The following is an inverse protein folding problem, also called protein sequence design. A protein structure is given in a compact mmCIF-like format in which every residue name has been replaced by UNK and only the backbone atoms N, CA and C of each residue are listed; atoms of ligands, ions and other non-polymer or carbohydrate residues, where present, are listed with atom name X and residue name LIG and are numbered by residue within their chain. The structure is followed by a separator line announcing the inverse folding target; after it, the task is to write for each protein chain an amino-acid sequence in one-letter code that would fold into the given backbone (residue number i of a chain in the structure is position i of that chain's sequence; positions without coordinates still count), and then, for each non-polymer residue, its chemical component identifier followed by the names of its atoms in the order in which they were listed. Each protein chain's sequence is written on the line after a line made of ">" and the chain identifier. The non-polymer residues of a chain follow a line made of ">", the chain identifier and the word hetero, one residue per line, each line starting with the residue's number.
data_IF_465721050419
#
_entry.id   IF_465721050419
#
_cell.length_a   1.000
_cell.length_b   1.000
_cell.length_c   1.000
_cell.angle_alpha   90.00
_cell.angle_beta   90.00
_cell.angle_gamma   90.00
#
_symmetry.space_group_name_H-M   'P 1'
#
loop_
_entity.id
_entity.type
_entity.pdbx_description
1 polymer ?
#
# COMPACT_ATOMS: atom_id res chain seq x y z
N UNK A 1 -27.14 -0.69 6.48
CA UNK A 1 -26.73 -0.63 6.17
C UNK A 1 -26.28 0.23 5.76
N UNK A 2 -25.65 -0.20 6.13
CA UNK A 2 -24.88 0.04 6.38
C UNK A 2 -24.45 0.66 6.26
N UNK A 3 -24.53 1.07 6.76
CA UNK A 3 -23.42 0.93 7.48
C UNK A 3 -22.49 0.69 6.33
N UNK A 4 -22.39 1.37 5.42
CA UNK A 4 -21.43 1.71 4.66
C UNK A 4 -20.54 2.71 4.85
N UNK A 5 -19.48 2.52 4.91
CA UNK A 5 -18.45 3.66 5.41
C UNK A 5 -17.51 4.40 3.24
N UNK A 6 -17.17 5.33 3.79
CA UNK A 6 -16.60 5.58 2.50
C UNK A 6 -15.11 5.26 2.32
N UNK A 7 -14.66 5.40 1.21
CA UNK A 7 -12.97 4.49 0.99
C UNK A 7 -12.10 5.74 1.95
N UNK A 8 -11.14 5.16 2.49
CA UNK A 8 -10.30 5.36 3.09
C UNK A 8 -8.95 5.32 2.27
N UNK A 9 -7.84 6.40 1.72
CA UNK A 9 -6.86 5.88 1.59
C UNK A 9 -5.67 5.65 2.27
N UNK A 10 -4.74 5.03 2.43
CA UNK A 10 -3.26 5.10 3.02
C UNK A 10 -2.13 5.15 1.77
N UNK A 11 -1.50 6.64 1.93
CA UNK A 11 -0.03 6.41 1.03
C UNK A 11 1.05 5.88 1.69
N UNK A 12 1.83 5.41 1.00
CA UNK A 12 2.71 4.72 1.66
C UNK A 12 4.42 5.71 0.97
N UNK A 13 4.63 6.55 1.72
CA UNK A 13 6.13 6.84 1.21
C UNK A 13 7.75 6.33 1.53
N UNK A 14 7.04 5.34 2.29
CA UNK A 14 8.56 4.74 3.11
C UNK A 14 8.83 3.63 2.53
N UNK A 15 9.98 3.14 2.05
CA UNK A 15 9.72 1.78 2.25
C UNK A 15 10.91 1.11 3.36
N UNK A 16 11.75 0.16 2.71
CA UNK A 16 12.58 -0.58 3.67
C UNK A 16 13.67 0.23 4.93
N UNK A 17 13.74 1.63 4.82
CA UNK A 17 14.58 2.78 5.14
C UNK A 17 13.71 2.86 6.63
N UNK A 18 12.41 2.85 6.91
CA UNK A 18 11.77 3.13 7.83
C UNK A 18 10.86 2.10 7.78
N UNK A 19 11.10 0.86 8.56
CA UNK A 19 10.19 -0.28 8.35
C UNK A 19 9.18 0.37 9.57
N UNK A 20 9.08 1.23 10.32
CA UNK A 20 8.33 1.60 11.26
C UNK A 20 6.62 2.06 10.81
N UNK A 21 6.98 3.20 9.68
CA UNK A 21 6.29 3.67 8.67
C UNK A 21 6.13 2.85 7.30
N UNK A 22 7.04 1.99 7.02
CA UNK A 22 5.75 1.08 6.39
C UNK A 22 5.20 0.05 6.54
N UNK A 23 5.50 -0.26 7.82
CA UNK A 23 4.69 -1.80 8.15
C UNK A 23 2.72 -0.56 9.36
N UNK A 24 3.34 0.06 9.36
CA UNK A 24 1.81 1.16 10.16
C UNK A 24 0.82 0.91 9.46
N UNK A 25 0.59 1.23 7.80
CA UNK A 25 -0.19 1.55 6.63
C UNK A 25 -1.13 -0.08 6.34
N UNK A 26 -0.27 -1.10 6.78
CA UNK A 26 -0.57 -2.67 6.36
C UNK A 26 -1.67 -2.48 7.77
N UNK A 27 -0.71 -2.46 8.66
CA UNK A 27 -1.75 -2.47 10.24
C UNK A 27 -3.28 -1.98 10.26
N UNK A 28 -3.33 -0.35 9.47
CA UNK A 28 -4.66 0.39 9.50
C UNK A 28 -5.44 -0.51 8.17
N UNK A 29 -4.24 -0.62 7.21
CA UNK A 29 -5.53 -1.35 6.03
C UNK A 29 -6.08 -2.64 6.94
N UNK A 30 -5.28 -3.79 7.43
CA UNK A 30 -5.98 -4.83 7.52
C UNK A 30 -7.24 -4.50 8.44
N UNK A 31 -6.94 -3.89 9.65
CA UNK A 31 -8.15 -3.41 10.67
C UNK A 31 -8.85 -2.86 10.13
N UNK A 32 -8.77 -2.20 8.93
CA UNK A 32 -10.02 -1.30 8.29
C UNK A 32 -10.94 -2.54 7.59
N UNK A 33 -10.41 -3.54 6.94
CA UNK A 33 -10.81 -4.38 6.39
C UNK A 33 -11.11 -5.26 7.21
N UNK A 34 -10.99 -5.58 8.48
CA UNK A 34 -11.55 -6.47 9.46
C UNK A 34 -13.22 -5.70 10.03
N UNK A 35 -13.32 -4.33 9.91
CA UNK A 35 -14.60 -3.01 10.23
C UNK A 35 -15.09 -3.12 8.78
N UNK A 36 -15.05 -4.00 7.70
CA UNK A 36 -15.93 -3.37 6.45
C UNK A 36 -15.57 -2.13 5.91
N UNK A 37 -14.43 -1.47 6.08
CA UNK A 37 -14.17 -0.20 5.73
C UNK A 37 -13.24 -0.15 4.35
N UNK A 38 -13.93 0.36 3.30
CA UNK A 38 -13.30 0.19 2.18
C UNK A 38 -11.68 0.70 2.08
N UNK A 39 -10.53 0.41 1.56
CA UNK A 39 -9.39 1.00 2.36
C UNK A 39 -8.49 0.90 0.51
N UNK A 40 -7.66 1.61 0.57
CA UNK A 40 -6.25 1.54 -1.15
C UNK A 40 -5.65 1.77 0.18
N UNK A 41 -4.35 1.25 -0.53
CA UNK A 41 -3.11 1.13 -0.13
C UNK A 41 -2.22 1.99 -1.76
N UNK A 42 -1.91 2.95 -1.75
CA UNK A 42 -0.53 3.64 -2.75
C UNK A 42 0.63 3.99 -2.32
N UNK A 43 1.30 3.24 -3.30
CA UNK A 43 2.84 3.52 -2.98
C UNK A 43 3.37 4.92 -3.78
N UNK A 44 4.36 5.70 -2.97
CA UNK A 44 4.85 6.78 -3.49
C UNK A 44 6.34 6.81 -3.06
N UNK A 45 7.04 7.53 -3.81
CA UNK A 45 8.31 7.65 -3.35
C UNK A 45 8.93 6.74 -3.00
N UNK A 46 10.04 6.19 -1.86
CA UNK A 46 10.38 4.62 -1.59
C UNK A 46 9.61 3.71 -1.40
N UNK A 47 8.46 4.18 -1.05
CA UNK A 47 6.98 3.38 -1.06
C UNK A 47 6.93 2.11 -2.09
N UNK A 48 7.56 2.39 -3.33
CA UNK A 48 6.99 1.69 -4.10
C UNK A 48 8.12 0.41 -3.71
N UNK A 49 9.10 0.52 -3.42
CA UNK A 49 9.99 -0.29 -2.89
C UNK A 49 9.42 -1.67 -2.20
N UNK A 50 8.10 -1.44 -1.07
CA UNK A 50 7.82 -2.39 -0.98
C UNK A 50 6.72 -3.57 -2.09
N UNK A 51 6.44 -3.12 -3.30
CA UNK A 51 6.01 -3.55 -4.23
C UNK A 51 7.10 -4.26 -5.17
N UNK A 52 8.18 -4.22 -4.33
CA UNK A 52 9.24 -5.05 -5.15
C UNK A 52 8.85 -6.83 -4.62
N UNK A 53 9.13 -7.78 -5.38
CA UNK A 53 9.66 -8.93 -5.02
C UNK A 53 10.68 -8.98 -3.85
N UNK A 54 10.85 -10.14 -3.21
CA UNK A 54 12.24 -9.93 -1.53
C UNK A 54 12.20 -8.96 -1.15
N UNK A 55 11.37 -7.81 -1.21
CA UNK A 55 11.34 -6.45 0.15
C UNK A 55 10.57 -6.71 1.37
N UNK A 56 9.45 -6.85 1.04
CA UNK A 56 8.48 -7.00 2.67
C UNK A 56 9.00 -7.79 3.18
N UNK A 57 9.45 -9.13 2.55
CA UNK A 57 10.00 -10.41 3.86
C UNK A 57 11.17 -10.01 5.10
N UNK A 58 11.67 -8.72 4.13
CA UNK A 58 13.14 -7.98 4.90
C UNK A 58 12.49 -6.88 5.90
N UNK A 59 11.18 -6.55 6.33
CA UNK A 59 10.83 -5.33 7.39
C UNK A 59 10.65 -6.08 8.39
N UNK A 60 10.89 -5.75 9.47
CA UNK A 60 10.63 -5.73 10.71
C UNK A 60 10.29 -4.34 10.93
N UNK A 61 9.19 -4.15 12.22
CA UNK A 61 9.08 -2.82 12.76
C UNK A 61 8.86 -3.63 14.73
N UNK A 62 9.41 -2.94 15.26
CA UNK A 62 9.01 -3.81 16.65
C UNK A 62 7.90 -3.41 17.67
N UNK A 63 7.30 -4.33 17.69
CA UNK A 63 5.71 -4.21 17.88
C UNK A 63 4.59 -4.66 17.18
N UNK A 64 5.18 -4.69 15.94
CA UNK A 64 4.17 -4.78 15.28
C UNK A 64 4.76 -6.48 14.17
N UNK A 65 3.49 -7.30 13.72
CA UNK A 65 3.72 -8.48 12.92
C UNK A 65 4.79 -8.03 11.95
N UNK A 66 5.75 -9.16 10.98
CA UNK A 66 6.26 -8.85 9.52
C UNK A 66 5.61 -7.89 9.10
N UNK A 67 5.83 -7.21 8.37
CA UNK A 67 5.04 -6.28 7.38
C UNK A 67 4.59 -7.36 5.82
N UNK A 68 5.52 -8.58 5.62
CA UNK A 68 4.80 -9.49 4.65
C UNK A 68 3.67 -9.87 4.88
N UNK A 69 3.41 -10.19 6.15
CA UNK A 69 2.72 -11.45 6.82
C UNK A 69 1.33 -10.42 6.59
N UNK A 70 0.95 -8.89 7.17
CA UNK A 70 0.14 -8.27 7.15
C UNK A 70 -0.55 -8.16 5.08
N UNK A 71 0.81 -7.79 4.35
CA UNK A 71 0.81 -7.59 2.93
C UNK A 71 -0.34 -8.26 2.41
N UNK A 72 0.24 -10.08 3.03
CA UNK A 72 -0.57 -11.50 2.08
C UNK A 72 -1.78 -11.08 2.69
N UNK A 73 -2.13 -10.81 4.17
CA UNK A 73 -3.61 -11.04 4.58
C UNK A 73 -4.72 -9.57 3.44
N UNK A 74 -3.87 -8.22 3.58
CA UNK A 74 -4.56 -7.69 2.86
C UNK A 74 -4.64 -7.99 1.64
N UNK A 75 -4.04 -8.50 0.72
CA UNK A 75 -4.19 -8.39 -0.68
C UNK A 75 -5.52 -10.00 -0.53
N UNK A 76 -4.81 -10.84 0.29
CA UNK A 76 -6.13 -12.21 0.27
C UNK A 76 -7.44 -11.77 0.38
N UNK A 77 -7.65 -10.72 1.26
CA UNK A 77 -8.91 -10.07 1.43
C UNK A 77 -9.26 -9.09 0.06
N UNK A 78 -8.95 -8.93 -0.77
CA UNK A 78 -9.30 -8.36 -1.75
C UNK A 78 -8.60 -7.06 -2.16
N UNK A 79 -7.75 -6.69 -0.92
CA UNK A 79 -6.86 -5.13 -1.21
C UNK A 79 -5.97 -5.14 -2.60
N UNK A 80 -6.30 -3.88 -3.03
CA UNK A 80 -5.36 -3.77 -4.08
C UNK A 80 -4.39 -2.63 -3.60
N UNK A 81 -3.14 -2.71 -4.31
CA UNK A 81 -1.96 -2.36 -4.51
C UNK A 81 -1.67 -0.75 -5.10
N UNK A 82 -1.80 0.58 -5.39
CA UNK A 82 -1.48 1.52 -6.38
C UNK A 82 0.10 1.66 -6.38
N UNK A 83 0.81 1.80 -7.43
CA UNK A 83 2.00 1.71 -7.40
C UNK A 83 2.20 3.23 -8.24
N UNK A 84 2.99 4.31 -7.81
CA UNK A 84 3.08 5.33 -8.59
C UNK A 84 4.05 5.16 -9.96
N UNK A 85 3.88 5.44 -11.09
CA UNK A 85 5.04 5.23 -12.27
C UNK A 85 6.42 5.71 -12.16
N UNK A 86 5.87 7.02 -12.06
CA UNK A 86 7.28 7.27 -12.59
C UNK A 86 8.04 7.21 -11.02
N UNK A 87 8.16 6.94 -10.14
CA UNK A 87 8.45 6.96 -8.70
C UNK A 87 9.25 4.91 -8.91
N UNK A 88 8.81 4.16 -9.70
CA UNK A 88 9.10 3.01 -10.08
C UNK A 88 10.27 2.83 -11.21
N UNK A 89 9.55 4.45 -12.36
CA UNK A 89 10.60 4.28 -13.20
C UNK A 89 11.82 4.97 -13.00
N UNK A 90 12.02 6.12 -11.75
CA UNK A 90 13.43 6.34 -11.16
C UNK A 90 13.97 5.29 -10.61
N UNK A 91 13.45 4.54 -10.40
CA UNK A 91 14.52 3.35 -9.40
C UNK A 91 14.70 1.67 -9.99
N UNK A 92 14.42 2.35 -11.66
CA UNK A 92 14.86 1.16 -12.07
C UNK A 92 13.77 -0.14 -11.78
N UNK A 93 12.72 -0.45 -11.55
CA UNK A 93 12.21 -1.20 -10.96
C UNK A 93 11.32 -1.63 -12.34
N UNK A 94 11.19 -2.98 -12.66
CA UNK A 94 10.82 -3.51 -13.81
C UNK A 94 9.69 -4.32 -13.47
N UNK A 95 8.30 -3.87 -14.03
CA UNK A 95 6.90 -3.65 -13.53
C UNK A 95 6.59 -5.24 -14.22
N UNK A 96 7.37 -5.79 -15.01
CA UNK A 96 6.97 -6.87 -15.28
C UNK A 96 7.88 -8.24 -14.89
N UNK A 97 8.70 -8.10 -14.38
CA UNK A 97 9.34 -9.22 -13.71
C UNK A 97 9.93 -8.86 -12.12
N UNK A 98 9.86 -7.49 -11.28
CA UNK A 98 10.22 -7.38 -9.98
C UNK A 98 9.62 -7.32 -9.15
N UNK A 99 8.09 -7.03 -9.92
CA UNK A 99 6.51 -6.86 -8.51
C UNK A 99 6.13 -7.99 -8.09
N UNK A 100 5.37 -7.65 -7.18
CA UNK A 100 4.82 -8.82 -6.62
C UNK A 100 3.25 -8.69 -6.79
N UNK A 101 2.37 -9.99 -6.83
CA UNK A 101 1.23 -10.37 -7.48
C UNK A 101 0.35 -9.28 -6.85
N UNK A 102 -0.25 -8.59 -7.35
CA UNK A 102 -1.68 -7.78 -6.76
C UNK A 102 -0.99 -6.38 -6.73
N UNK A 103 0.27 -5.74 -6.92
CA UNK A 103 0.57 -4.68 -7.35
C UNK A 103 0.28 -3.81 -9.06
N UNK A 104 -0.14 -2.97 -9.03
CA UNK A 104 -0.66 -2.54 -9.77
C UNK A 104 -0.36 -0.93 -10.32
N UNK A 105 0.65 -0.59 -11.31
CA UNK A 105 1.14 0.49 -11.81
C UNK A 105 -0.16 2.10 -11.80
N UNK A 106 0.04 2.91 -11.56
CA UNK A 106 -0.88 3.74 -11.58
C UNK A 106 -0.18 4.97 -12.22
N UNK A 107 -1.15 6.06 -12.91
CA UNK A 107 -0.70 7.39 -13.08
C UNK A 107 -1.28 8.29 -11.91
N UNK A 108 -1.16 9.77 -11.79
CA UNK A 108 -1.13 10.80 -11.34
C UNK A 108 -2.53 11.22 -11.22
N UNK A 109 -3.22 11.07 -12.68
CA UNK A 109 -5.14 10.95 -12.73
C UNK A 109 -5.38 10.07 -12.04
N UNK A 110 -5.16 8.78 -11.62
CA UNK A 110 -5.81 7.98 -10.97
C UNK A 110 -5.56 7.92 -9.54
N UNK A 111 -4.73 8.56 -9.16
CA UNK A 111 -4.60 8.62 -7.81
C UNK A 111 -5.24 9.90 -7.69
N UNK A 112 -4.97 10.90 -8.09
CA UNK A 112 -6.06 12.09 -8.16
C UNK A 112 -7.61 11.81 -8.14
N UNK A 113 -8.04 11.24 -8.99
CA UNK A 113 -9.46 10.30 -9.16
C UNK A 113 -9.96 9.33 -7.81
N UNK A 114 -8.90 9.00 -7.28
CA UNK A 114 -9.16 7.69 -5.91
C UNK A 114 -9.44 8.61 -4.71
N UNK A 115 -8.40 10.03 -4.33
CA UNK A 115 -8.18 10.58 -3.91
C UNK A 115 -9.37 11.66 -3.54
N UNK A 116 -10.25 12.33 -4.78
CA UNK A 116 -10.81 12.96 -4.88
C UNK A 116 -12.41 12.58 -4.14
N UNK A 117 -12.13 11.51 -4.75
CA UNK A 117 -13.64 10.12 -4.03
C UNK A 117 -13.61 9.42 -2.74
N UNK A 118 -12.32 9.63 -2.11
CA UNK A 118 -12.18 9.26 -0.73
C UNK A 118 -12.78 9.95 0.37
N UNK A 119 -13.15 9.65 1.32
CA UNK A 119 -13.25 10.21 2.59
C UNK A 119 -12.42 10.94 3.54
N UNK A 120 -11.35 9.97 3.51
CA UNK A 120 -9.99 10.59 4.42
C UNK A 120 -8.37 10.42 3.50
N UNK A 121 -7.51 10.39 3.31
CA UNK A 121 -6.27 9.86 3.42
C UNK A 121 -5.05 10.52 3.89
N UNK A 122 -4.53 9.44 4.37
CA UNK A 122 -3.19 9.70 5.38
C UNK A 122 -1.95 9.04 4.44
N UNK A 123 -0.79 9.92 5.08
CA UNK A 123 0.40 9.93 4.74
C UNK A 123 1.19 9.13 5.62
N UNK A 124 1.83 8.30 5.18
CA UNK A 124 3.20 7.78 6.12
C UNK A 124 4.22 7.89 5.17
#
# INVERSE_FOLDING_TARGET
>A
MSDSHGKIILMCTHGPEDPERATIPFVMATAAQASDIPVLVGFQVNGVMLARKDCAEHVFASGFPPLKELMDIYIENGGELFVCGPCVQSRKINPETDFIEGAKIVNAATFAKEISEAVNVLVY
#
